data_IF_938627567626
#
_entry.id   IF_938627567626
#
_cell.length_a   1.000
_cell.length_b   1.000
_cell.length_c   1.000
_cell.angle_alpha   90.00
_cell.angle_beta   90.00
_cell.angle_gamma   90.00
#
_symmetry.space_group_name_H-M   'P 1'
#
loop_
_entity.id
_entity.type
_entity.pdbx_description
1 polymer ?
2 polymer ?
3 non-polymer ?
4 non-polymer ?
5 non-polymer ?
6 water ?
#
# COMPACT_ATOMS: atom_id res chain seq x y z
N UNK A 1 15.98 -16.00 2.26
CA UNK A 1 15.40 -17.00 1.30
C UNK A 1 13.89 -17.02 1.40
N UNK A 2 13.29 -15.88 1.09
CA UNK A 2 11.87 -15.61 1.35
C UNK A 2 10.77 -16.37 0.57
N UNK A 3 10.50 -16.03 -0.69
CA UNK A 3 9.32 -16.65 -1.31
C UNK A 3 9.25 -18.13 -0.91
N UNK A 4 8.17 -18.54 -0.26
CA UNK A 4 8.00 -19.91 0.22
C UNK A 4 8.04 -20.91 -0.91
N UNK A 5 8.53 -22.11 -0.60
CA UNK A 5 9.02 -23.06 -1.60
C UNK A 5 8.40 -24.46 -1.43
N UNK A 6 9.19 -25.35 -0.82
CA UNK A 6 8.77 -26.72 -0.54
C UNK A 6 8.83 -27.03 0.95
N UNK A 9 10.33 -26.94 4.68
CA UNK A 9 9.54 -25.80 5.13
C UNK A 9 10.21 -25.00 6.27
N UNK A 10 10.92 -23.94 5.90
CA UNK A 10 11.70 -23.13 6.85
C UNK A 10 11.01 -21.78 7.16
N UNK A 11 11.79 -20.72 7.44
CA UNK A 11 11.26 -19.37 7.54
C UNK A 11 11.25 -18.71 6.16
N UNK A 12 10.10 -18.23 5.72
CA UNK A 12 10.01 -17.67 4.38
C UNK A 12 8.79 -16.78 4.19
N UNK A 13 8.87 -15.89 3.20
CA UNK A 13 7.80 -14.99 2.87
C UNK A 13 6.79 -15.67 2.01
N UNK A 14 5.53 -15.56 2.42
CA UNK A 14 4.42 -16.10 1.65
C UNK A 14 3.74 -14.93 0.98
N UNK A 15 3.68 -14.91 -0.36
CA UNK A 15 2.91 -13.85 -1.02
C UNK A 15 1.43 -14.02 -0.69
N UNK A 16 0.73 -12.96 -0.31
CA UNK A 16 -0.67 -13.17 0.12
C UNK A 16 -1.52 -11.92 -0.09
N UNK A 17 -2.63 -12.02 -0.84
CA UNK A 17 -3.47 -10.86 -1.17
C UNK A 17 -4.64 -10.74 -0.17
N UNK A 18 -4.86 -9.54 0.34
CA UNK A 18 -6.02 -9.30 1.21
C UNK A 18 -6.94 -8.37 0.45
N UNK A 19 -8.26 -8.58 0.57
CA UNK A 19 -9.23 -7.72 -0.09
C UNK A 19 -9.93 -6.90 0.98
N UNK A 20 -9.97 -5.58 0.80
CA UNK A 20 -10.61 -4.72 1.78
C UNK A 20 -12.12 -4.99 1.83
N UNK A 21 -12.71 -5.34 0.68
CA UNK A 21 -14.11 -5.85 0.65
C UNK A 21 -14.28 -7.10 1.57
N UNK A 22 -13.44 -8.13 1.41
CA UNK A 22 -13.51 -9.32 2.33
C UNK A 22 -13.55 -8.84 3.77
N UNK A 23 -12.65 -7.93 4.10
CA UNK A 23 -12.50 -7.44 5.47
C UNK A 23 -13.64 -6.52 5.93
N UNK A 24 -14.34 -5.89 5.00
CA UNK A 24 -15.39 -4.95 5.39
C UNK A 24 -14.94 -3.49 5.42
N UNK A 25 -13.82 -3.19 4.77
CA UNK A 25 -13.31 -1.82 4.73
C UNK A 25 -13.35 -1.17 3.37
N UNK A 26 -14.08 -1.73 2.43
CA UNK A 26 -14.15 -1.20 1.05
C UNK A 26 -14.86 0.17 0.94
N UNK A 27 -15.66 0.55 1.92
CA UNK A 27 -16.25 1.91 1.83
C UNK A 27 -15.35 2.92 2.53
N UNK A 28 -14.58 2.47 3.53
CA UNK A 28 -13.65 3.38 4.21
C UNK A 28 -12.39 3.64 3.37
N UNK A 29 -11.85 2.57 2.77
CA UNK A 29 -10.65 2.67 1.92
C UNK A 29 -11.08 2.83 0.47
N UNK A 30 -10.69 3.98 -0.09
CA UNK A 30 -11.11 4.32 -1.46
C UNK A 30 -10.24 3.59 -2.46
N UNK A 31 -8.95 3.52 -2.16
CA UNK A 31 -8.00 2.87 -3.04
C UNK A 31 -6.72 2.51 -2.27
N UNK A 32 -6.09 1.37 -2.56
CA UNK A 32 -6.57 0.40 -3.55
C UNK A 32 -7.67 -0.49 -3.00
N UNK A 33 -8.15 -1.44 -3.79
CA UNK A 33 -9.23 -2.29 -3.32
C UNK A 33 -8.67 -3.46 -2.49
N UNK A 34 -7.37 -3.73 -2.59
CA UNK A 34 -6.72 -4.82 -1.83
C UNK A 34 -5.25 -4.79 -2.17
N UNK A 35 -4.44 -5.67 -1.59
CA UNK A 35 -3.02 -5.64 -1.86
C UNK A 35 -2.35 -6.87 -1.37
N UNK A 36 -1.10 -7.07 -1.82
CA UNK A 36 -0.34 -8.23 -1.35
C UNK A 36 0.38 -7.82 -0.08
N UNK A 37 -0.30 -8.02 1.06
CA UNK A 37 0.25 -7.70 2.35
C UNK A 37 1.39 -8.68 2.69
N UNK A 38 1.18 -9.96 2.35
CA UNK A 38 2.13 -11.04 2.56
C UNK A 38 2.25 -11.42 4.03
N UNK A 39 2.92 -12.54 4.30
CA UNK A 39 3.19 -12.89 5.68
C UNK A 39 4.31 -13.90 5.75
N UNK A 40 4.73 -14.17 6.98
CA UNK A 40 5.84 -15.08 7.23
C UNK A 40 5.35 -16.44 7.76
N UNK A 41 5.77 -17.54 7.12
CA UNK A 41 5.48 -18.83 7.69
C UNK A 41 6.73 -19.71 7.82
N UNK A 42 6.68 -20.72 8.68
CA UNK A 42 7.79 -21.68 8.75
C UNK A 42 8.53 -21.86 10.07
N UNK A 43 9.49 -22.80 10.08
CA UNK A 43 10.20 -23.17 11.32
C UNK A 43 11.52 -22.43 11.61
N UNK A 44 11.75 -22.14 12.89
CA UNK A 44 13.00 -21.48 13.33
C UNK A 44 13.86 -22.32 14.31
N UNK A 45 14.75 -23.15 13.73
CA UNK A 45 15.71 -23.96 14.48
C UNK A 45 17.08 -23.29 14.62
N UNK A 55 18.99 -5.79 8.05
CA UNK A 55 19.65 -5.10 9.14
C UNK A 55 18.75 -4.97 10.40
N UNK A 56 19.38 -4.94 11.55
CA UNK A 56 18.65 -5.07 12.81
C UNK A 56 18.35 -3.74 13.50
N UNK A 57 17.24 -3.71 14.23
CA UNK A 57 16.98 -2.55 15.07
C UNK A 57 18.02 -2.51 16.16
N UNK A 58 18.11 -1.37 16.79
CA UNK A 58 19.02 -1.18 17.88
C UNK A 58 18.68 -2.19 18.98
N UNK A 59 17.39 -2.37 19.29
CA UNK A 59 16.98 -3.27 20.35
C UNK A 59 17.43 -4.70 20.09
N UNK A 60 17.15 -5.20 18.88
CA UNK A 60 17.60 -6.54 18.46
C UNK A 60 19.11 -6.67 18.52
N UNK A 61 19.80 -5.62 18.14
CA UNK A 61 21.24 -5.67 18.17
C UNK A 61 21.80 -5.78 19.57
N UNK A 62 21.30 -4.98 20.48
CA UNK A 62 21.88 -5.06 21.85
C UNK A 62 21.53 -6.37 22.49
N UNK A 63 20.28 -6.84 22.33
CA UNK A 63 19.87 -8.12 22.94
C UNK A 63 20.66 -9.29 22.33
N UNK A 64 20.96 -9.20 21.03
CA UNK A 64 21.60 -10.36 20.32
C UNK A 64 22.96 -10.68 20.87
N UNK A 65 23.69 -9.66 21.32
CA UNK A 65 24.93 -9.87 22.06
C UNK A 65 24.83 -10.93 23.25
N UNK A 66 23.71 -10.90 23.98
CA UNK A 66 23.55 -11.74 25.20
C UNK A 66 22.93 -13.06 24.84
N UNK A 67 22.72 -13.27 23.55
CA UNK A 67 22.20 -14.55 22.98
C UNK A 67 23.31 -15.49 22.51
N UNK A 68 24.55 -15.00 22.54
CA UNK A 68 25.75 -15.71 22.13
C UNK A 68 25.92 -16.98 22.97
N UNK A 69 26.27 -18.11 22.33
CA UNK A 69 26.46 -19.35 23.08
C UNK A 69 27.28 -19.12 24.33
N UNK A 70 26.80 -19.62 25.49
CA UNK A 70 27.58 -19.51 26.72
C UNK A 70 27.65 -18.14 27.40
N UNK A 71 26.92 -17.15 26.87
CA UNK A 71 26.93 -15.79 27.46
C UNK A 71 26.24 -15.70 28.85
N UNK A 72 26.78 -14.89 29.76
CA UNK A 72 26.17 -14.61 31.07
C UNK A 72 26.18 -13.10 31.32
N UNK A 73 25.04 -12.46 31.63
CA UNK A 73 23.70 -13.05 31.60
C UNK A 73 23.26 -13.47 30.20
N UNK A 74 22.23 -14.28 30.13
CA UNK A 74 21.88 -14.94 28.86
C UNK A 74 20.45 -14.59 28.51
N UNK A 75 20.23 -14.13 27.29
CA UNK A 75 18.88 -13.78 26.86
C UNK A 75 18.32 -15.00 26.13
N UNK A 76 17.30 -15.66 26.69
CA UNK A 76 16.77 -16.89 26.09
C UNK A 76 15.56 -16.52 25.24
N UNK A 77 15.87 -15.87 24.13
CA UNK A 77 14.84 -15.20 23.34
C UNK A 77 14.10 -16.18 22.48
N UNK A 78 12.78 -16.05 22.57
CA UNK A 78 11.86 -16.86 21.79
C UNK A 78 11.99 -16.45 20.31
N UNK A 79 12.79 -17.24 19.59
CA UNK A 79 13.13 -16.97 18.24
C UNK A 79 11.95 -17.27 17.34
N UNK A 80 11.74 -16.46 16.30
CA UNK A 80 10.65 -16.81 15.42
C UNK A 80 10.70 -16.15 14.04
N UNK A 81 10.02 -16.78 13.08
CA UNK A 81 9.89 -16.30 11.72
C UNK A 81 9.03 -15.03 11.63
N UNK A 82 9.68 -13.88 11.61
CA UNK A 82 9.01 -12.58 11.55
C UNK A 82 9.50 -11.76 10.36
N UNK A 83 8.80 -10.69 10.02
CA UNK A 83 9.27 -9.80 8.95
C UNK A 83 10.56 -9.11 9.31
N UNK A 84 11.50 -9.12 8.37
CA UNK A 84 12.78 -8.46 8.57
C UNK A 84 12.88 -7.22 7.67
N UNK A 85 11.94 -7.11 6.72
CA UNK A 85 11.92 -5.99 5.78
C UNK A 85 10.44 -5.70 5.48
N UNK A 86 10.00 -4.45 5.61
CA UNK A 86 8.62 -4.06 5.23
C UNK A 86 8.67 -2.91 4.23
N UNK A 87 7.60 -2.72 3.47
CA UNK A 87 7.53 -1.65 2.48
C UNK A 87 6.26 -0.83 2.71
N UNK A 88 6.30 0.45 2.31
CA UNK A 88 5.12 1.35 2.38
C UNK A 88 4.10 1.07 1.25
N UNK A 89 2.89 1.62 1.36
CA UNK A 89 1.95 1.65 0.24
C UNK A 89 1.13 2.92 0.39
N UNK A 90 0.83 3.55 -0.75
CA UNK A 90 -0.05 4.68 -0.80
C UNK A 90 -1.49 4.23 -0.64
N UNK A 91 -2.30 5.02 0.02
CA UNK A 91 -3.73 4.71 0.16
C UNK A 91 -4.51 5.98 0.22
N UNK A 92 -5.76 5.94 -0.26
CA UNK A 92 -6.71 7.03 -0.15
C UNK A 92 -7.84 6.47 0.68
N UNK A 93 -8.32 7.25 1.65
CA UNK A 93 -9.30 6.74 2.58
C UNK A 93 -10.04 7.94 3.13
N UNK A 94 -11.14 7.69 3.84
CA UNK A 94 -11.91 8.76 4.47
C UNK A 94 -11.47 8.93 5.93
N UNK A 95 -11.17 10.17 6.31
CA UNK A 95 -10.84 10.48 7.71
C UNK A 95 -12.13 10.65 8.50
N UNK A 96 -12.02 11.15 9.73
CA UNK A 96 -13.16 11.26 10.65
C UNK A 96 -14.17 12.28 10.22
N UNK A 97 -13.70 13.32 9.52
CA UNK A 97 -14.65 14.27 8.94
C UNK A 97 -15.22 13.76 7.62
N UNK A 98 -14.87 12.54 7.22
CA UNK A 98 -15.32 11.93 5.96
C UNK A 98 -14.76 12.72 4.76
N UNK A 99 -13.56 13.27 4.96
CA UNK A 99 -12.84 13.93 3.89
C UNK A 99 -11.93 12.94 3.20
N UNK A 100 -11.66 13.15 1.90
CA UNK A 100 -10.75 12.25 1.19
C UNK A 100 -9.31 12.60 1.47
N UNK A 101 -8.57 11.63 1.97
CA UNK A 101 -7.18 11.82 2.36
C UNK A 101 -6.30 10.80 1.65
N UNK A 102 -5.20 11.26 1.07
CA UNK A 102 -4.17 10.36 0.62
C UNK A 102 -2.96 10.36 1.53
N UNK A 103 -2.45 9.16 1.85
CA UNK A 103 -1.17 9.05 2.55
C UNK A 103 -0.29 7.93 1.98
N UNK A 104 1.03 8.08 2.14
CA UNK A 104 1.98 6.99 1.90
C UNK A 104 2.23 6.36 3.28
N UNK A 105 1.68 5.16 3.50
CA UNK A 105 1.75 4.54 4.81
C UNK A 105 2.94 3.58 4.87
N UNK A 106 3.80 3.77 5.88
CA UNK A 106 4.97 2.90 6.04
C UNK A 106 4.61 1.54 6.64
N UNK A 107 5.45 0.54 6.39
CA UNK A 107 5.30 -0.79 7.02
C UNK A 107 4.05 -1.56 6.69
N UNK A 108 3.52 -1.37 5.49
CA UNK A 108 2.26 -2.03 5.10
C UNK A 108 2.39 -3.44 4.53
N UNK A 109 3.56 -3.73 3.95
CA UNK A 109 3.76 -4.91 3.14
C UNK A 109 4.97 -5.64 3.74
N UNK A 110 4.85 -6.94 3.91
CA UNK A 110 5.97 -7.75 4.24
C UNK A 110 6.76 -8.09 2.99
N UNK A 111 8.03 -7.69 2.99
CA UNK A 111 8.97 -7.83 1.86
C UNK A 111 10.02 -8.97 2.09
N UNK A 112 10.33 -9.26 3.36
CA UNK A 112 11.33 -10.28 3.69
C UNK A 112 11.03 -10.81 5.07
N UNK A 113 11.34 -12.10 5.27
CA UNK A 113 11.08 -12.77 6.53
C UNK A 113 12.38 -13.38 7.02
N UNK A 114 12.54 -13.46 8.34
CA UNK A 114 13.73 -14.13 8.89
C UNK A 114 13.56 -14.52 10.33
N UNK A 115 14.41 -15.44 10.77
CA UNK A 115 14.40 -15.91 12.15
C UNK A 115 14.99 -14.85 13.08
N UNK A 116 14.22 -14.40 14.07
CA UNK A 116 14.68 -13.39 14.99
C UNK A 116 15.73 -13.92 15.96
N UNK B 5 32.28 -13.18 -8.07
CA UNK B 5 31.33 -14.14 -7.41
C UNK B 5 29.85 -13.70 -7.50
N UNK B 6 29.29 -13.78 -8.70
CA UNK B 6 27.86 -13.60 -8.94
C UNK B 6 27.44 -14.64 -9.97
N UNK B 7 28.44 -15.30 -10.55
CA UNK B 7 28.23 -16.30 -11.61
C UNK B 7 27.08 -17.24 -11.25
N UNK B 8 27.07 -17.63 -9.96
CA UNK B 8 26.15 -18.64 -9.45
C UNK B 8 24.84 -18.12 -8.85
N UNK B 9 24.79 -16.82 -8.55
CA UNK B 9 23.63 -16.22 -7.88
C UNK B 9 22.48 -15.88 -8.84
N UNK B 10 21.28 -16.33 -8.47
CA UNK B 10 20.08 -16.09 -9.27
C UNK B 10 19.00 -15.44 -8.40
N UNK B 11 18.60 -14.21 -8.73
CA UNK B 11 17.56 -13.52 -7.95
C UNK B 11 16.15 -13.42 -8.52
N UNK B 12 15.80 -14.29 -9.44
CA UNK B 12 14.44 -14.34 -9.98
C UNK B 12 14.14 -13.15 -10.87
N UNK B 13 12.96 -13.18 -11.49
CA UNK B 13 12.49 -12.12 -12.37
C UNK B 13 12.58 -10.74 -11.74
N UNK B 14 12.70 -9.72 -12.60
CA UNK B 14 12.76 -8.33 -12.17
C UNK B 14 14.10 -7.93 -11.59
N UNK B 15 14.95 -8.91 -11.28
CA UNK B 15 16.22 -8.65 -10.59
C UNK B 15 17.49 -9.27 -11.22
N UNK B 16 18.64 -8.65 -10.94
CA UNK B 16 19.95 -9.13 -11.39
C UNK B 16 20.97 -9.07 -10.25
N UNK B 17 22.02 -9.89 -10.31
CA UNK B 17 23.12 -9.80 -9.34
C UNK B 17 24.13 -8.77 -9.82
N UNK B 18 24.64 -7.95 -8.91
CA UNK B 18 25.71 -7.01 -9.22
C UNK B 18 26.65 -6.83 -8.04
N UNK B 19 27.94 -6.78 -8.33
CA UNK B 19 29.00 -6.61 -7.34
C UNK B 19 28.90 -5.23 -6.73
N UNK B 20 28.86 -5.15 -5.40
CA UNK B 20 28.74 -3.84 -4.78
C UNK B 20 30.08 -3.14 -4.48
N UNK B 21 29.99 -2.04 -3.72
CA UNK B 21 31.13 -1.23 -3.31
C UNK B 21 32.17 -1.99 -2.48
N UNK B 22 31.71 -2.92 -1.65
CA UNK B 22 32.63 -3.73 -0.83
C UNK B 22 32.80 -5.17 -1.35
N UNK B 23 32.77 -5.30 -2.68
CA UNK B 23 33.08 -6.56 -3.38
C UNK B 23 32.04 -7.66 -3.32
N UNK B 24 31.07 -7.53 -2.43
CA UNK B 24 30.02 -8.54 -2.21
C UNK B 24 28.93 -8.58 -3.29
N UNK B 25 28.42 -9.80 -3.55
CA UNK B 25 27.32 -10.02 -4.49
C UNK B 25 25.95 -9.56 -3.95
N UNK B 26 25.26 -8.73 -4.74
CA UNK B 26 23.97 -8.19 -4.33
C UNK B 26 22.93 -8.27 -5.46
N UNK B 27 21.67 -8.41 -5.08
CA UNK B 27 20.58 -8.38 -6.05
C UNK B 27 20.01 -6.98 -6.19
N UNK B 28 19.88 -6.53 -7.43
CA UNK B 28 19.43 -5.17 -7.67
C UNK B 28 18.25 -5.22 -8.63
N UNK B 29 17.41 -4.18 -8.58
CA UNK B 29 16.23 -4.06 -9.43
C UNK B 29 16.54 -3.92 -10.92
N UNK B 30 15.78 -4.61 -11.73
CA UNK B 30 16.02 -4.56 -13.17
C UNK B 30 14.78 -5.03 -13.93
N UNK B 31 13.69 -4.28 -13.81
CA UNK B 31 12.42 -4.64 -14.46
C UNK B 31 12.50 -4.59 -16.00
N UNK B 32 11.60 -5.34 -16.65
CA UNK B 32 11.54 -5.42 -18.11
C UNK B 32 10.86 -4.17 -18.67
N UNK B 33 11.63 -3.31 -19.32
CA UNK B 33 11.06 -2.08 -19.86
C UNK B 33 11.06 -2.06 -21.38
N UNK B 34 11.02 -3.25 -21.96
CA UNK B 34 11.32 -3.43 -23.37
C UNK B 34 10.09 -3.34 -24.24
N UNK B 35 8.91 -3.41 -23.66
CA UNK B 35 7.75 -3.07 -24.44
C UNK B 35 6.70 -2.33 -23.63
N UNK B 36 7.04 -1.06 -23.40
CA UNK B 36 6.13 -0.11 -22.84
C UNK B 36 5.46 0.60 -24.03
N UNK B 37 4.13 0.52 -24.09
CA UNK B 37 3.34 1.18 -25.16
C UNK B 37 3.26 2.67 -25.06
N UNK B 38 2.84 3.18 -23.89
CA UNK B 38 2.85 4.61 -23.60
C UNK B 38 4.26 5.11 -23.24
N UNK B 39 4.78 6.05 -24.06
CA UNK B 39 6.17 6.47 -23.93
C UNK B 39 6.43 7.70 -23.05
N UNK B 40 5.35 8.38 -22.60
CA UNK B 40 5.48 9.65 -21.97
C UNK B 40 5.43 9.51 -20.45
N UNK B 41 5.37 10.65 -19.77
CA UNK B 41 5.26 10.67 -18.31
C UNK B 41 4.01 9.95 -17.81
N UNK B 42 4.05 9.49 -16.55
CA UNK B 42 2.91 8.77 -16.02
C UNK B 42 2.68 9.25 -14.58
N UNK B 43 1.47 9.08 -14.08
CA UNK B 43 1.20 9.53 -12.71
C UNK B 43 1.03 8.26 -11.90
N UNK B 44 1.88 8.07 -10.89
CA UNK B 44 1.80 6.87 -10.09
C UNK B 44 0.68 6.95 -9.06
N UNK B 45 0.29 5.81 -8.53
CA UNK B 45 -0.68 5.76 -7.46
C UNK B 45 -0.18 6.51 -6.18
N UNK B 46 1.13 6.73 -6.06
CA UNK B 46 1.67 7.53 -4.96
C UNK B 46 1.49 9.05 -5.16
N UNK B 47 0.85 9.46 -6.26
CA UNK B 47 0.68 10.88 -6.57
C UNK B 47 1.97 11.53 -7.07
N UNK B 48 2.94 10.72 -7.49
CA UNK B 48 4.18 11.30 -8.01
C UNK B 48 4.21 11.16 -9.52
N UNK B 49 4.71 12.17 -10.19
CA UNK B 49 4.87 12.08 -11.67
C UNK B 49 6.16 11.35 -11.96
N UNK B 50 6.12 10.33 -12.83
CA UNK B 50 7.36 9.68 -13.27
C UNK B 50 7.67 10.07 -14.78
N UNK B 51 8.96 10.16 -15.12
CA UNK B 51 9.39 10.52 -16.48
C UNK B 51 8.81 9.56 -17.49
N UNK B 52 8.68 8.29 -17.11
CA UNK B 52 8.10 7.31 -17.99
C UNK B 52 7.71 6.15 -17.11
N UNK B 53 7.12 5.14 -17.71
CA UNK B 53 6.68 3.95 -16.99
C UNK B 53 7.83 3.09 -16.49
N UNK B 54 8.99 3.12 -17.21
CA UNK B 54 10.15 2.41 -16.74
C UNK B 54 10.66 2.91 -15.38
N UNK B 55 10.76 4.22 -15.21
CA UNK B 55 11.10 4.80 -13.92
C UNK B 55 10.09 4.36 -12.84
N UNK B 56 8.81 4.31 -13.18
CA UNK B 56 7.82 3.84 -12.21
C UNK B 56 8.02 2.35 -11.80
N UNK B 57 8.29 1.49 -12.78
CA UNK B 57 8.55 0.08 -12.50
C UNK B 57 9.79 -0.18 -11.64
N UNK B 58 10.84 0.61 -11.84
CA UNK B 58 12.03 0.55 -10.98
C UNK B 58 11.75 0.98 -9.53
N UNK B 59 10.99 2.06 -9.33
CA UNK B 59 10.49 2.48 -8.00
C UNK B 59 9.61 1.43 -7.32
N UNK B 60 8.77 0.77 -8.12
CA UNK B 60 7.94 -0.33 -7.65
C UNK B 60 8.78 -1.50 -7.14
N UNK B 61 9.81 -1.88 -7.90
CA UNK B 61 10.71 -2.93 -7.48
C UNK B 61 11.54 -2.50 -6.25
N UNK B 62 11.99 -1.25 -6.27
CA UNK B 62 12.94 -0.80 -5.29
C UNK B 62 12.31 -0.42 -3.94
N UNK B 63 11.14 0.24 -4.00
CA UNK B 63 10.57 0.87 -2.82
C UNK B 63 9.07 0.62 -2.54
N UNK B 64 8.24 0.39 -3.58
CA UNK B 64 6.76 0.37 -3.37
C UNK B 64 6.14 -0.74 -4.17
N UNK B 65 6.10 -1.95 -3.63
CA UNK B 65 5.68 -3.11 -4.42
C UNK B 65 4.32 -3.02 -5.11
N UNK B 66 3.39 -2.19 -4.62
CA UNK B 66 2.09 -2.04 -5.28
C UNK B 66 1.95 -0.77 -6.09
N UNK B 67 3.05 -0.06 -6.32
CA UNK B 67 2.98 1.18 -7.11
C UNK B 67 2.53 0.82 -8.56
N UNK B 68 1.54 1.53 -9.08
CA UNK B 68 1.09 1.35 -10.45
C UNK B 68 0.86 2.72 -11.12
N UNK B 69 0.82 2.73 -12.46
CA UNK B 69 0.33 3.90 -13.21
C UNK B 69 -1.16 4.08 -12.90
N UNK B 70 -1.62 5.24 -12.41
CA UNK B 70 -3.08 5.38 -12.19
C UNK B 70 -3.68 6.16 -13.34
N UNK B 71 -2.85 6.99 -13.98
CA UNK B 71 -3.23 7.56 -15.30
C UNK B 71 -2.02 8.08 -16.07
N UNK B 72 -2.18 8.28 -17.38
CA UNK B 72 -1.04 8.70 -18.22
C UNK B 72 -0.85 10.21 -18.20
N UNK B 73 0.37 10.67 -18.47
CA UNK B 73 0.67 12.09 -18.39
C UNK B 73 1.14 12.45 -16.98
N UNK B 74 1.45 13.71 -16.71
CA UNK B 74 1.90 14.12 -15.39
C UNK B 74 0.70 14.08 -14.42
N UNK B 75 1.00 13.96 -13.11
CA UNK B 75 -0.03 14.04 -12.07
C UNK B 75 -0.59 15.46 -12.12
N UNK B 76 -1.89 15.58 -11.88
CA UNK B 76 -2.59 16.84 -12.11
C UNK B 76 -3.27 17.28 -10.82
N UNK B 77 -3.56 18.58 -10.74
CA UNK B 77 -4.42 19.18 -9.75
C UNK B 77 -5.76 19.40 -10.43
N UNK B 78 -6.82 19.13 -9.69
CA UNK B 78 -8.21 19.10 -10.20
C UNK B 78 -8.37 17.93 -11.15
N UNK B 79 -9.62 17.53 -11.37
CA UNK B 79 -9.92 16.45 -12.26
C UNK B 79 -10.19 16.94 -13.70
N UNK B 80 -10.02 18.23 -13.97
CA UNK B 80 -10.39 18.81 -15.25
C UNK B 80 -9.72 18.16 -16.47
N UNK B 81 -8.42 17.92 -16.37
CA UNK B 81 -7.66 17.39 -17.52
C UNK B 81 -7.26 15.94 -17.33
N UNK B 82 -7.98 15.19 -16.51
CA UNK B 82 -7.55 13.82 -16.22
C UNK B 82 -8.45 12.81 -16.93
N UNK B 83 -7.84 11.86 -17.62
CA UNK B 83 -8.60 10.78 -18.23
C UNK B 83 -8.32 9.47 -17.50
N UNK B 84 -9.31 8.96 -16.78
CA UNK B 84 -9.14 7.72 -16.03
C UNK B 84 -9.34 6.45 -16.91
N UNK B 85 -8.47 5.47 -16.74
CA UNK B 85 -8.56 4.24 -17.52
C UNK B 85 -9.74 3.39 -17.04
N UNK B 86 -10.25 2.53 -17.92
CA UNK B 86 -11.34 1.62 -17.61
C UNK B 86 -12.58 2.25 -17.01
N UNK B 87 -13.08 1.62 -15.96
CA UNK B 87 -14.30 2.02 -15.30
C UNK B 87 -13.96 2.96 -14.11
N UNK B 88 -12.70 3.33 -13.97
CA UNK B 88 -12.31 4.20 -12.86
C UNK B 88 -12.73 5.67 -13.09
N UNK B 89 -12.87 6.46 -12.03
CA UNK B 89 -13.28 7.86 -12.17
C UNK B 89 -12.40 8.72 -11.26
N UNK B 90 -12.45 10.02 -11.49
CA UNK B 90 -11.51 10.90 -10.84
C UNK B 90 -12.05 11.50 -9.54
N UNK B 91 -11.21 11.53 -8.51
CA UNK B 91 -11.51 12.31 -7.28
C UNK B 91 -10.30 13.21 -6.98
N UNK B 92 -10.49 14.26 -6.20
CA UNK B 92 -9.35 14.97 -5.64
C UNK B 92 -9.20 14.74 -4.11
N UNK B 93 -7.95 14.74 -3.65
CA UNK B 93 -7.68 14.59 -2.22
C UNK B 93 -7.61 15.97 -1.55
N UNK B 94 -6.97 16.00 -0.37
CA UNK B 94 -6.98 17.16 0.56
C UNK B 94 -6.21 18.38 0.01
N UNK B 95 -5.32 18.15 -0.94
CA UNK B 95 -4.61 19.28 -1.42
C UNK B 95 -4.91 19.42 -2.90
N UNK B 96 -6.05 18.88 -3.36
CA UNK B 96 -6.52 19.11 -4.74
C UNK B 96 -5.76 18.28 -5.84
N UNK B 97 -5.07 17.19 -5.44
CA UNK B 97 -4.41 16.26 -6.37
C UNK B 97 -5.41 15.27 -6.92
N UNK B 98 -5.36 15.02 -8.24
CA UNK B 98 -6.32 14.09 -8.88
C UNK B 98 -5.89 12.63 -8.76
N UNK B 99 -6.84 11.74 -8.47
CA UNK B 99 -6.63 10.32 -8.36
C UNK B 99 -7.71 9.60 -9.15
N UNK B 100 -7.34 8.53 -9.86
CA UNK B 100 -8.33 7.69 -10.54
C UNK B 100 -8.67 6.46 -9.68
N UNK B 101 -9.95 6.28 -9.31
CA UNK B 101 -10.32 5.23 -8.32
C UNK B 101 -11.59 4.54 -8.81
N UNK B 102 -11.92 3.42 -8.18
CA UNK B 102 -13.19 2.76 -8.48
C UNK B 102 -14.07 2.97 -7.24
N UNK B 103 -15.09 3.83 -7.33
CA UNK B 103 -15.99 4.12 -6.20
C UNK B 103 -16.86 2.94 -5.82
N UNK B 104 -16.94 2.66 -4.53
CA UNK B 104 -17.86 1.65 -4.02
C UNK B 104 -19.28 2.13 -4.29
N UNK B 105 -20.19 1.23 -4.64
CA UNK B 105 -21.59 1.64 -4.85
C UNK B 105 -22.54 0.91 -3.95
N UNK B 106 -22.06 -0.08 -3.22
CA UNK B 106 -22.95 -0.88 -2.39
C UNK B 106 -22.95 -0.43 -0.95
N UNK B 107 -24.11 0.02 -0.48
CA UNK B 107 -24.32 0.42 0.92
C UNK B 107 -25.56 -0.27 1.53
N UNK B 108 -25.38 -0.99 2.62
CA UNK B 108 -26.50 -1.65 3.29
C UNK B 108 -27.42 -0.54 3.78
N UNK B 109 -28.73 -0.71 3.70
CA UNK B 109 -29.67 0.30 4.21
C UNK B 109 -29.87 0.02 5.70
N UNK B 110 -29.61 1.00 6.57
CA UNK B 110 -29.80 0.77 8.01
C UNK B 110 -31.30 0.73 8.32
N UNK B 111 -31.70 0.03 9.39
CA UNK B 111 -33.13 -0.02 9.73
C UNK B 111 -33.58 1.04 10.74
N UNK B 112 -32.68 1.94 11.12
CA UNK B 112 -33.02 3.09 11.96
C UNK B 112 -32.37 4.35 11.38
N UNK B 113 -32.32 5.41 12.19
CA UNK B 113 -31.75 6.68 11.77
C UNK B 113 -30.57 7.05 12.66
N UNK B 114 -30.19 6.14 13.56
CA UNK B 114 -29.10 6.41 14.48
C UNK B 114 -27.75 6.58 13.77
N UNK B 115 -27.65 6.06 12.55
CA UNK B 115 -26.39 6.16 11.80
C UNK B 115 -26.39 7.43 10.93
N UNK B 116 -27.53 8.14 10.91
CA UNK B 116 -27.71 9.33 10.06
C UNK B 116 -26.63 10.37 10.21
N UNK B 117 -26.32 11.09 9.13
CA UNK B 117 -25.24 12.09 9.16
C UNK B 117 -25.69 13.31 8.34
N UNK B 118 -25.25 14.50 8.72
CA UNK B 118 -25.64 15.68 7.97
C UNK B 118 -24.42 16.17 7.23
N UNK B 119 -24.48 16.15 5.89
CA UNK B 119 -23.31 16.58 5.11
C UNK B 119 -23.23 18.10 5.05
N UNK B 120 -22.04 18.64 4.75
CA UNK B 120 -21.84 20.08 4.51
C UNK B 120 -22.73 20.61 3.38
N UNK B 121 -23.13 19.74 2.45
CA UNK B 121 -24.12 20.04 1.40
C UNK B 121 -25.59 20.17 1.84
N UNK B 122 -25.86 20.02 3.15
CA UNK B 122 -27.25 20.14 3.67
C UNK B 122 -28.10 18.89 3.42
N UNK B 123 -27.42 17.83 2.98
CA UNK B 123 -28.11 16.58 2.70
C UNK B 123 -27.95 15.62 3.87
N UNK B 124 -29.06 14.98 4.28
CA UNK B 124 -29.03 13.93 5.27
C UNK B 124 -28.72 12.58 4.65
N UNK B 125 -27.63 11.97 5.10
CA UNK B 125 -27.22 10.67 4.60
C UNK B 125 -27.55 9.62 5.64
N UNK B 126 -27.98 8.44 5.19
CA UNK B 126 -28.46 7.41 6.12
C UNK B 126 -27.33 6.77 6.92
N UNK B 127 -26.10 6.86 6.42
CA UNK B 127 -24.98 6.21 7.08
C UNK B 127 -23.72 6.82 6.53
N UNK B 128 -22.60 6.51 7.16
CA UNK B 128 -21.28 6.93 6.63
C UNK B 128 -21.03 6.38 5.20
N UNK B 129 -21.47 5.15 4.94
CA UNK B 129 -21.32 4.53 3.62
C UNK B 129 -22.00 5.37 2.53
N UNK B 130 -23.22 5.80 2.78
CA UNK B 130 -23.98 6.65 1.89
C UNK B 130 -23.33 8.02 1.63
N UNK B 131 -22.78 8.65 2.68
CA UNK B 131 -22.07 9.92 2.47
C UNK B 131 -20.77 9.69 1.67
N UNK B 132 -20.05 8.66 2.01
CA UNK B 132 -18.83 8.31 1.27
C UNK B 132 -19.12 8.01 -0.20
N UNK B 133 -20.22 7.33 -0.44
CA UNK B 133 -20.62 7.05 -1.85
C UNK B 133 -20.89 8.33 -2.63
N UNK B 134 -21.68 9.24 -2.06
CA UNK B 134 -21.97 10.51 -2.75
C UNK B 134 -20.69 11.30 -2.98
N UNK B 135 -19.76 11.19 -2.03
CA UNK B 135 -18.47 11.91 -2.07
C UNK B 135 -17.61 11.44 -3.21
N UNK B 136 -17.38 10.13 -3.25
CA UNK B 136 -16.57 9.53 -4.32
C UNK B 136 -17.18 9.87 -5.66
N UNK B 137 -18.49 9.70 -5.78
CA UNK B 137 -19.20 10.00 -7.01
C UNK B 137 -19.18 11.48 -7.42
N UNK B 138 -19.31 12.39 -6.45
CA UNK B 138 -19.15 13.82 -6.70
C UNK B 138 -17.72 14.12 -7.19
N UNK B 139 -16.70 13.46 -6.64
CA UNK B 139 -15.36 13.80 -7.09
C UNK B 139 -14.53 14.58 -6.11
N UNK B 140 -15.09 14.92 -4.95
CA UNK B 140 -14.35 15.74 -3.97
C UNK B 140 -15.02 15.61 -2.61
N UNK B 141 -14.30 15.87 -1.52
CA UNK B 141 -14.91 15.78 -0.19
C UNK B 141 -16.15 16.67 -0.11
N UNK B 142 -17.16 16.17 0.59
CA UNK B 142 -18.32 16.98 0.96
C UNK B 142 -18.08 17.35 2.43
N UNK B 143 -17.88 16.33 3.24
CA UNK B 143 -17.56 16.51 4.63
C UNK B 143 -18.79 16.50 5.50
N UNK B 144 -18.56 16.13 6.75
CA UNK B 144 -19.59 16.06 7.77
C UNK B 144 -19.85 17.43 8.41
N UNK B 145 -21.09 17.92 8.33
CA UNK B 145 -21.49 19.13 9.07
C UNK B 145 -21.71 18.79 10.58
N UNK B 146 -22.39 17.68 10.85
CA UNK B 146 -22.53 17.15 12.23
C UNK B 146 -23.22 15.81 12.12
N UNK B 147 -23.05 14.95 13.13
CA UNK B 147 -23.74 13.65 13.16
C UNK B 147 -25.23 13.89 13.36
N UNK B 148 -26.03 12.96 12.88
CA UNK B 148 -27.48 13.03 13.00
C UNK B 148 -28.08 13.57 11.70
N UNK B 149 -29.40 13.62 11.65
CA UNK B 149 -30.09 14.18 10.51
C UNK B 149 -29.88 15.70 10.50
N UNK B 150 -29.82 16.27 9.32
CA UNK B 150 -29.77 17.72 9.19
C UNK B 150 -30.95 18.36 9.91
N UNK B 151 -30.70 19.48 10.60
CA UNK B 151 -31.75 20.14 11.38
C UNK B 151 -32.43 21.10 10.43
N UNK B 152 -33.76 21.07 10.41
CA UNK B 152 -34.51 21.95 9.55
C UNK B 152 -34.81 23.29 10.27
X LIG C 1 29.30 -10.03 26.39
X LIG D 1 -0.20 -6.72 -5.40
X LIG E 1 10.70 -11.12 -2.48
X LIG F 1 -5.73 6.54 9.57
X LIG F 1 -7.72 6.09 10.79
X LIG F 1 -6.95 5.78 9.60
X LIG F 1 -5.53 4.75 8.08
X LIG F 1 -4.79 5.78 8.69
X LIG F 1 -4.71 4.07 7.13
X LIG F 1 -3.93 2.92 7.71
X LIG F 1 -3.10 3.42 8.74
X LIG F 1 -2.21 2.43 9.34
X LIG F 1 -2.28 2.48 10.88
X LIG F 1 -3.34 1.55 11.33
X LIG F 1 -3.28 1.11 12.71
X LIG F 1 -3.97 -0.27 12.79
X LIG F 1 -5.43 -0.33 12.95
X LIG F 1 -6.12 -0.67 11.74
X LIG F 1 -7.55 -1.06 12.13
X LIG F 1 -8.50 -0.09 11.65
X LIG G 1 11.19 -5.21 11.62
X LIG G 1 10.99 -4.25 10.59
X LIG G 1 12.59 -5.12 12.23
X LIG G 1 13.24 -3.88 11.87
X LIG G 1 12.52 -5.26 13.75
X LIG G 1 11.54 -6.25 14.08
X LIG H 1 -18.27 22.88 8.07
X LIG H 1 -18.84 21.76 8.79
X LIG H 1 -16.75 23.03 8.23
X LIG H 1 -16.54 24.43 8.06
X LIG H 1 -16.22 22.60 9.60
X LIG H 1 -15.88 21.19 9.73
X LIG I 1 -5.72 -4.69 -7.64
X LIG I 1 -6.18 -4.45 -6.31
X LIG I 1 -4.18 -4.79 -7.72
X LIG I 1 -3.73 -6.15 -7.50
X LIG I 1 -3.69 -4.36 -9.11
X LIG I 1 -4.43 -3.24 -9.61
X LIG J 1 -9.15 17.13 1.62
X LIG J 1 -10.20 16.25 1.09
X LIG J 1 -9.57 18.09 2.74
X LIG J 1 -10.95 18.45 2.56
X LIG J 1 -9.51 17.51 4.17
X LIG J 1 -8.21 17.47 4.79
#
# INVERSE_FOLDING_TARGET
GLECDGKVNICCKKQFFVSFKDIGWNDWIIAPSGYHANYCEGECPSHIAGTSGSSLSFHSTVINHYRMRGHSPFANLKSCCVPTKLRPMSMLYYDDGQNIIKKDIQNMIVEECGCS
GSMETCENVDCGPGKKCRMNKKNKPRCVCAPDCSNITWKGPVCGLDGKTYRNECALLKARCKEQPELEVQYQGKCKKTCRDVFCPGSSTCVVDQTNNAYCVTCNRICPEPSSSEQSLCGNDGVTYSSACHLRKATCLLGRSIGLAYEGKCIK
NI NI
NI NI
NI NI
1PG C2 C1 O1 O2 C3 C4 C5 O3 C6 C7 O4 C8 C9 O5 C10 C11 O6
GOL C1 O1 C2 O2 C3 O3
GOL C1 O1 C2 O2 C3 O3
GOL C1 O1 C2 O2 C3 O3
GOL C1 O1 C2 O2 C3 O3
#
